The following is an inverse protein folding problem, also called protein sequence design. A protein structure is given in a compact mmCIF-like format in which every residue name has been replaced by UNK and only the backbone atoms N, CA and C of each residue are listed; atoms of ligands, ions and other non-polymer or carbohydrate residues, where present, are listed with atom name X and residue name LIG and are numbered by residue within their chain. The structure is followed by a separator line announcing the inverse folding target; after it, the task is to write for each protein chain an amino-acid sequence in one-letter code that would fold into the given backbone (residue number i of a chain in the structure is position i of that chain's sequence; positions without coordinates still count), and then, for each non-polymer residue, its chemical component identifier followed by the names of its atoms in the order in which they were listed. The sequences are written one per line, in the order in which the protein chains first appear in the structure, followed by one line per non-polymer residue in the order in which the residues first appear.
data_IF_919145601151
#
_entry.id   IF_919145601151
#
_cell.length_a   1.000
_cell.length_b   1.000
_cell.length_c   1.000
_cell.angle_alpha   90.00
_cell.angle_beta   90.00
_cell.angle_gamma   90.00
#
_symmetry.space_group_name_H-M   'P 1'
#
loop_
_entity.id
_entity.type
_entity.pdbx_description
1 polymer ?
#
# COMPACT_ATOMS: atom_id res chain seq x y z
N UNK A 1 -1.00 -4.48 13.02
CA UNK A 1 -0.83 -4.75 11.45
C UNK A 1 -1.57 -3.79 10.56
N UNK A 2 -1.83 -3.39 9.33
CA UNK A 2 -2.46 -2.94 8.27
C UNK A 2 -2.71 -3.53 7.45
N UNK A 3 -3.69 -3.08 6.52
CA UNK A 3 -4.16 -4.17 5.22
C UNK A 3 -4.75 -2.98 4.57
N UNK A 4 -4.37 -2.94 3.24
CA UNK A 4 -4.70 -2.16 2.10
C UNK A 4 -5.67 -3.38 1.43
N UNK A 5 -7.31 -3.04 1.44
CA UNK A 5 -7.58 -3.33 0.30
C UNK A 5 -7.70 -2.77 -1.20
N UNK A 6 -7.16 -2.82 -2.23
CA UNK A 6 -6.83 -2.56 -3.43
C UNK A 6 -7.93 -3.12 -4.39
N UNK A 7 -9.06 -2.36 -5.13
CA UNK A 7 -9.74 -2.75 -6.12
C UNK A 7 -9.64 -2.32 -7.51
N UNK A 8 -9.38 -3.50 -8.35
CA UNK A 8 -8.94 -3.17 -9.69
C UNK A 8 -10.14 -3.68 -10.29
N UNK A 9 -10.38 -3.23 -11.78
CA UNK A 9 -11.51 -3.24 -12.96
C UNK A 9 -11.03 -4.68 -13.26
N UNK A 10 -11.41 -6.13 -13.15
CA UNK A 10 -11.59 -7.38 -14.04
C UNK A 10 -11.57 -7.57 -15.36
N UNK A 11 -10.99 -8.33 -16.02
CA UNK A 11 -9.76 -9.46 -14.66
C UNK A 11 -8.17 -8.17 -15.12
N UNK A 12 -8.02 -8.64 -14.10
CA UNK A 12 -6.47 -8.18 -13.94
C UNK A 12 -5.62 -8.94 -14.57
N UNK A 13 -4.68 -7.80 -15.41
CA UNK A 13 -3.90 -8.50 -16.33
C UNK A 13 -2.55 -8.48 -15.67
N UNK A 14 -1.23 -9.72 -15.88
CA UNK A 14 -0.18 -9.47 -15.49
C UNK A 14 0.38 -8.34 -15.91
N UNK A 15 0.55 -7.73 -16.72
CA UNK A 15 1.07 -6.22 -16.91
C UNK A 15 0.42 -5.04 -15.71
N UNK A 16 -0.58 -5.15 -15.54
CA UNK A 16 -0.92 -4.65 -14.23
C UNK A 16 -0.60 -4.91 -12.89
N UNK A 17 -0.32 -6.38 -13.06
CA UNK A 17 0.50 -6.79 -11.57
C UNK A 17 2.01 -6.33 -11.69
N UNK A 18 2.57 -6.37 -12.21
CA UNK A 18 4.04 -6.04 -12.79
C UNK A 18 4.06 -4.63 -12.29
N UNK A 19 3.24 -3.62 -12.93
CA UNK A 19 3.21 -2.24 -12.65
C UNK A 19 2.80 -2.18 -11.18
N UNK A 20 1.50 -2.58 -10.80
CA UNK A 20 1.56 -2.71 -8.96
C UNK A 20 2.61 -2.91 -7.94
N UNK A 21 3.45 -4.16 -8.40
CA UNK A 21 4.52 -4.66 -7.87
C UNK A 21 6.28 -3.67 -8.34
N UNK A 22 5.90 -2.88 -8.95
CA UNK A 22 7.08 -1.58 -9.05
C UNK A 22 6.52 -0.40 -7.65
N UNK A 23 5.38 -0.34 -7.44
CA UNK A 23 5.36 0.42 -6.28
C UNK A 23 5.82 0.05 -5.05
N UNK A 24 6.73 0.79 -4.43
CA UNK A 24 7.17 0.13 -3.01
C UNK A 24 6.52 0.12 -1.65
N UNK A 25 5.20 0.47 -2.10
CA UNK A 25 4.13 0.42 -0.59
C UNK A 25 4.60 1.44 0.21
N UNK A 26 4.23 1.48 1.44
CA UNK A 26 4.41 2.49 2.78
C UNK A 26 5.99 1.78 2.97
N UNK A 27 6.72 2.27 3.29
CA UNK A 27 7.93 2.00 3.23
C UNK A 27 8.74 3.16 4.31
N UNK A 28 9.01 2.37 5.84
CA UNK A 28 9.90 3.56 6.40
C UNK A 28 11.55 3.20 5.68
N UNK A 29 12.19 4.87 5.27
CA UNK A 29 13.46 5.24 4.99
C UNK A 29 14.51 4.60 5.13
N UNK A 30 15.03 4.18 4.48
CA UNK A 30 16.64 2.97 4.68
C UNK A 30 17.53 3.41 5.61
N UNK A 31 17.86 5.25 5.51
CA UNK A 31 18.86 6.03 5.96
C UNK A 31 18.80 6.33 7.50
N UNK A 32 17.90 6.01 8.43
CA UNK A 32 18.70 6.07 9.51
C UNK A 32 19.14 4.36 10.06
N UNK A 33 20.40 3.97 10.04
CA UNK A 33 21.15 2.90 10.58
C UNK A 33 19.68 2.81 12.05
N UNK A 34 18.97 1.57 11.80
CA UNK A 34 18.02 1.25 12.84
C UNK A 34 18.88 1.32 14.21
N UNK A 35 18.67 1.74 15.47
CA UNK A 35 19.10 0.97 16.59
C UNK A 35 17.95 -0.10 16.19
N UNK A 36 18.31 -1.18 17.07
CA UNK A 36 17.26 -2.40 16.64
C UNK A 36 15.57 -2.39 17.11
N UNK A 37 15.52 -1.48 18.27
CA UNK A 37 14.54 -0.85 18.72
C UNK A 37 13.74 0.42 17.47
N UNK A 38 14.04 0.73 16.05
CA UNK A 38 13.69 1.61 15.72
C UNK A 38 13.29 1.15 13.80
N UNK A 39 13.38 -0.39 13.96
CA UNK A 39 12.49 -1.06 13.32
C UNK A 39 10.99 -0.50 12.90
N UNK A 40 10.86 0.20 12.31
CA UNK A 40 9.21 1.25 12.08
C UNK A 40 8.32 -0.37 11.55
N UNK A 41 9.22 -1.16 10.65
CA UNK A 41 8.17 -2.64 9.94
C UNK A 41 9.22 -3.41 10.42
N UNK A 42 9.17 -4.67 10.94
CA UNK A 42 10.33 -5.82 10.59
C UNK A 42 9.77 -6.40 9.18
N UNK A 43 9.25 -6.17 8.16
CA UNK A 43 9.00 -7.02 7.14
C UNK A 43 8.48 -6.46 6.00
N UNK A 44 8.92 -5.98 4.48
CA UNK A 44 8.25 -5.55 3.78
C UNK A 44 6.80 -5.99 3.20
N UNK A 45 6.09 -4.78 2.60
CA UNK A 45 4.97 -4.70 2.10
C UNK A 45 4.95 -6.02 1.23
N UNK A 46 3.83 -7.11 1.12
CA UNK A 46 3.56 -8.36 0.65
C UNK A 46 2.22 -8.13 -0.27
N UNK A 47 2.34 -8.77 -1.44
CA UNK A 47 0.93 -8.20 -2.41
C UNK A 47 0.09 -10.02 -2.39
N UNK A 48 -0.95 -9.61 -2.33
CA UNK A 48 -1.61 -10.99 -2.34
C UNK A 48 -2.79 -10.86 -3.06
N UNK A 49 -2.80 -11.33 -4.52
CA UNK A 49 -4.44 -11.23 -5.25
C UNK A 49 -5.13 -12.24 -4.77
N UNK A 50 -6.63 -11.97 -4.91
CA UNK A 50 -7.41 -12.39 -4.69
C UNK A 50 -7.51 -13.50 -6.11
N UNK A 51 -7.70 -14.90 -5.98
CA UNK A 51 -8.14 -15.75 -6.66
C UNK A 51 -9.16 -15.65 -7.69
N UNK A 52 -10.14 -14.92 -6.91
CA UNK A 52 -11.94 -14.48 -7.54
C UNK A 52 -12.33 -13.41 -7.84
N UNK A 53 -13.00 -13.22 -8.91
CA UNK A 53 -13.40 -11.59 -8.35
C UNK A 53 -14.69 -11.22 -8.22
N UNK A 54 -15.04 -9.79 -7.60
CA UNK A 54 -15.96 -9.68 -6.53
C UNK A 54 -16.73 -8.54 -7.34
N UNK A 55 -18.43 -7.92 -7.15
CA UNK A 55 -18.79 -7.36 -7.44
C UNK A 55 -18.49 -6.17 -6.48
N UNK A 56 -18.36 -4.74 -6.90
CA UNK A 56 -18.35 -3.26 -5.78
C UNK A 56 -18.89 -2.31 -6.79
N UNK A 57 -19.84 -1.82 -6.07
CA UNK A 57 -20.74 -0.42 -6.96
C UNK A 57 -21.72 -0.66 -8.62
N UNK A 58 -21.46 -2.31 -8.18
CA UNK A 58 -21.49 -3.06 -9.52
C UNK A 58 -20.84 -2.99 -11.17
N UNK A 59 -19.71 -2.58 -10.55
CA UNK A 59 -18.61 -3.44 -11.34
C UNK A 59 -17.91 -4.40 -10.77
N UNK A 60 -17.49 -5.12 -11.68
CA UNK A 60 -16.79 -6.31 -11.42
C UNK A 60 -15.42 -6.06 -11.37
N UNK A 61 -14.58 -6.23 -10.09
CA UNK A 61 -13.48 -6.20 -9.32
C UNK A 61 -12.90 -7.12 -8.95
N UNK A 62 -11.34 -7.06 -8.89
CA UNK A 62 -10.33 -8.25 -8.53
C UNK A 62 -10.01 -7.54 -7.29
N UNK A 63 -9.58 -8.15 -6.19
CA UNK A 63 -9.15 -7.77 -4.94
C UNK A 63 -7.58 -7.67 -4.78
N UNK A 64 -6.98 -6.81 -4.33
CA UNK A 64 -4.91 -7.23 -3.80
C UNK A 64 -5.00 -6.57 -2.21
N UNK A 65 -4.67 -7.57 -1.44
CA UNK A 65 -4.31 -7.16 -0.15
C UNK A 65 -3.23 -6.75 -0.06
N UNK A 66 -2.64 -5.90 0.43
CA UNK A 66 -1.59 -5.15 0.60
C UNK A 66 -0.89 -4.86 2.33
N UNK A 67 -0.84 -6.03 3.15
CA UNK A 67 -0.34 -6.05 4.20
C UNK A 67 1.04 -5.52 4.60
N UNK A 68 0.63 -3.80 5.12
CA UNK A 68 1.98 -3.67 5.81
C UNK A 68 2.16 -3.40 7.35
N UNK A 69 2.96 -4.27 7.60
CA UNK A 69 3.96 -4.73 9.15
C UNK A 69 4.30 -3.94 9.86
N UNK A 70 3.49 -2.82 10.41
CA UNK A 70 3.99 -1.85 11.18
C UNK A 70 4.31 -2.71 12.71
N UNK A 71 5.24 -2.51 13.55
CA UNK A 71 5.45 -2.93 14.93
C UNK A 71 4.45 -2.41 15.93
N UNK A 72 3.63 -1.19 15.46
CA UNK A 72 2.23 -0.45 16.36
C UNK A 72 1.79 0.23 15.74
N UNK A 73 0.75 1.00 16.23
CA UNK A 73 -0.12 1.89 16.01
C UNK A 73 0.94 3.47 15.79
N UNK A 74 1.20 3.85 17.01
CA UNK A 74 2.10 4.81 17.29
C UNK A 74 3.04 5.15 15.59
N UNK A 75 4.15 3.67 15.52
CA UNK A 75 5.18 3.58 14.58
C UNK A 75 4.20 3.89 13.35
N UNK A 76 2.75 3.53 13.09
CA UNK A 76 1.89 3.31 11.81
C UNK A 76 1.81 5.22 11.48
N UNK A 77 1.48 5.86 12.44
CA UNK A 77 1.60 7.25 11.87
C UNK A 77 2.22 7.96 11.37
N UNK A 78 4.05 7.23 11.54
CA UNK A 78 5.28 7.54 10.22
C UNK A 78 4.27 7.68 9.23
N UNK A 79 3.49 7.07 8.51
CA UNK A 79 2.99 7.65 6.99
C UNK A 79 2.08 8.36 6.72
N UNK A 80 1.77 9.07 7.65
CA UNK A 80 0.89 10.71 7.39
C UNK A 80 1.97 12.02 7.51
N UNK A 81 3.75 11.29 7.97
CA UNK A 81 4.31 12.62 7.94
C UNK A 81 4.43 13.06 6.10
N UNK A 82 5.13 14.01 6.03
CA UNK A 82 5.41 14.58 4.69
C UNK A 82 6.86 14.17 4.63
N UNK A 83 6.93 13.59 4.09
CA UNK A 83 8.81 13.45 3.08
C UNK A 83 8.69 14.86 2.96
N UNK A 84 10.49 15.33 2.89
CA UNK A 84 11.34 16.11 2.44
C UNK A 84 11.43 16.06 0.85
N UNK A 85 10.54 15.57 0.21
CA UNK A 85 10.65 15.53 -1.34
C UNK A 85 10.08 16.70 -1.67
N UNK A 86 10.04 17.10 -2.74
CA UNK A 86 9.87 18.62 -3.09
C UNK A 86 8.15 18.50 -3.77
N UNK A 87 7.90 17.78 -3.78
CA UNK A 87 6.11 17.86 -3.42
C UNK A 87 5.27 18.01 -2.69
N UNK A 88 5.86 18.17 -1.11
CA UNK A 88 5.57 18.20 -0.12
C UNK A 88 4.16 17.04 0.51
N UNK A 89 3.73 16.42 -0.28
CA UNK A 89 3.30 15.23 0.19
C UNK A 89 3.39 14.25 1.35
N UNK A 90 2.63 13.63 1.89
CA UNK A 90 2.64 12.60 2.46
C UNK A 90 3.15 11.38 2.36
N UNK A 91 3.74 10.25 2.62
CA UNK A 91 3.91 9.19 2.35
C UNK A 91 2.60 8.59 1.92
N UNK A 92 1.47 8.42 2.38
CA UNK A 92 -0.22 8.15 2.04
C UNK A 92 -0.59 8.61 0.96
N UNK A 93 -0.40 9.92 0.61
CA UNK A 93 -0.83 10.72 -0.63
C UNK A 93 0.09 10.22 -1.48
N UNK A 94 1.23 9.80 -1.77
CA UNK A 94 2.24 9.43 -2.78
C UNK A 94 1.68 7.92 -2.74
N UNK A 95 1.16 7.14 -2.12
CA UNK A 95 1.42 5.88 -2.07
C UNK A 95 -0.18 5.84 -2.75
N UNK A 96 -1.22 6.63 -2.82
CA UNK A 96 -2.73 6.52 -3.29
C UNK A 96 -2.33 7.62 -4.25
N UNK A 97 -1.93 8.21 -4.85
CA UNK A 97 -1.73 8.49 -6.31
C UNK A 97 -0.98 7.67 -6.86
N UNK A 98 -0.03 6.70 -6.49
CA UNK A 98 0.42 5.75 -7.84
C UNK A 98 -0.61 4.91 -7.60
N UNK A 99 -1.32 4.46 -6.56
CA UNK A 99 -2.49 3.43 -7.35
C UNK A 99 -3.44 3.76 -7.53
N UNK A 100 -3.72 5.71 -7.74
CA UNK A 100 -4.90 6.10 -8.71
C UNK A 100 -4.58 5.98 -10.30
N UNK A 101 -2.88 6.12 -10.16
CA UNK A 101 -2.30 6.83 -11.42
C UNK A 101 -2.08 5.07 -11.80
N UNK A 102 -2.26 3.56 -11.57
CA UNK A 102 -2.42 2.41 -11.91
C UNK A 102 -3.76 2.46 -12.27
N UNK A 103 -5.01 2.93 -11.95
CA UNK A 103 -6.19 2.49 -12.20
C UNK A 103 -6.58 2.04 -11.24
N UNK A 104 -6.50 2.07 -9.98
CA UNK A 104 -6.96 1.47 -8.80
C UNK A 104 -8.62 2.25 -8.68
N UNK A 105 -9.56 1.47 -8.68
CA UNK A 105 -10.85 1.88 -8.07
C UNK A 105 -11.56 2.28 -7.15
N UNK A 106 -10.88 1.81 -6.09
CA UNK A 106 -10.95 2.04 -4.60
C UNK A 106 -9.83 1.64 -4.11
N UNK A 107 -9.36 1.73 -2.63
CA UNK A 107 -8.41 1.19 -1.18
C UNK A 107 -9.69 1.21 -0.50
N UNK A 108 -9.37 0.47 0.42
CA UNK A 108 -9.53 0.38 1.80
C UNK A 108 -8.76 0.09 3.11
N UNK A 109 -8.74 0.62 3.84
CA UNK A 109 -8.13 0.60 4.74
C UNK A 109 -8.31 -0.42 6.07
N UNK A 110 -7.78 -0.97 6.79
CA UNK A 110 -7.88 -1.52 7.91
C UNK A 110 -6.95 -1.91 8.79
N UNK A 111 -7.22 -2.07 10.63
CA UNK A 111 -6.09 -2.53 11.41
C UNK A 111 -6.50 -3.56 12.30
N UNK A 112 -5.75 -4.25 11.99
CA UNK A 112 -6.03 -5.95 12.79
C UNK A 112 -4.76 -5.91 13.94
#
# INVERSE_FOLDING_TARGET
MQIFWVYFKAPVTEALKDEVAKIDGIRPPAILRPRENELLSPKPPVELWALYTEYLYGEEVQSLLWPHFWRDEEVALFRHRKMWTGTGETIMEGFHRSLRDIGAVEFKEDFC
#
